data_IF_342276403203
#
_entry.id   IF_342276403203
#
_cell.length_a   1.000
_cell.length_b   1.000
_cell.length_c   1.000
_cell.angle_alpha   90.00
_cell.angle_beta   90.00
_cell.angle_gamma   90.00
#
_symmetry.space_group_name_H-M   'P 1'
#
loop_
_entity.id
_entity.type
_entity.pdbx_description
1 polymer ?
#
# COMPACT_ATOMS: atom_id res chain seq x y z
N UNK A 1 -17.83 -18.20 17.06
CA UNK A 1 -17.76 -18.60 15.37
C UNK A 1 -18.75 -19.47 14.87
N UNK A 2 -19.84 -19.23 14.01
CA UNK A 2 -20.56 -20.04 13.30
C UNK A 2 -19.64 -20.80 12.26
N UNK A 3 -20.01 -22.66 12.52
CA UNK A 3 -19.40 -23.44 11.53
C UNK A 3 -19.87 -23.21 9.85
N UNK A 4 -18.87 -23.12 8.96
CA UNK A 4 -19.45 -22.97 7.29
C UNK A 4 -19.54 -24.11 6.87
N UNK A 5 -19.83 -25.54 7.33
CA UNK A 5 -20.19 -27.21 7.38
C UNK A 5 -21.51 -27.01 7.01
N UNK A 6 -22.37 -26.62 8.79
CA UNK A 6 -23.51 -27.20 8.69
C UNK A 6 -24.46 -25.87 9.59
N UNK A 7 -23.96 -24.76 10.08
CA UNK A 7 -24.24 -23.77 10.40
C UNK A 7 -24.55 -23.82 11.84
N UNK A 8 -23.63 -24.69 12.62
CA UNK A 8 -23.70 -24.39 14.21
C UNK A 8 -23.39 -23.26 14.53
N UNK A 9 -23.78 -22.67 15.39
CA UNK A 9 -23.51 -21.40 15.85
C UNK A 9 -22.31 -21.50 17.01
N UNK A 10 -21.98 -22.84 17.63
CA UNK A 10 -20.89 -22.89 18.51
C UNK A 10 -19.32 -23.80 17.83
N UNK A 11 -18.29 -23.06 18.24
CA UNK A 11 -17.16 -24.08 17.18
C UNK A 11 -15.72 -24.06 18.46
N UNK A 12 -15.15 -24.54 18.68
CA UNK A 12 -14.26 -24.68 19.96
C UNK A 12 -12.91 -24.08 19.11
N UNK A 13 -11.80 -23.73 19.26
CA UNK A 13 -10.58 -23.75 19.18
C UNK A 13 -9.82 -24.82 19.80
N UNK A 14 -9.18 -25.47 18.59
CA UNK A 14 -8.33 -26.69 19.17
C UNK A 14 -6.74 -26.62 19.01
N UNK A 15 -6.34 -25.56 18.23
CA UNK A 15 -4.92 -25.17 17.85
C UNK A 15 -4.72 -24.03 17.51
N UNK A 16 -4.24 -23.08 18.00
CA UNK A 16 -3.60 -21.74 17.58
C UNK A 16 -2.04 -21.71 17.39
N UNK A 17 -1.91 -20.87 16.31
CA UNK A 17 -0.22 -20.99 15.91
C UNK A 17 -0.29 -19.29 15.29
N UNK A 18 0.90 -18.61 15.96
CA UNK A 18 1.41 -17.28 15.51
C UNK A 18 1.71 -17.66 13.83
N UNK A 19 2.25 -16.49 13.41
CA UNK A 19 2.87 -16.99 12.06
C UNK A 19 3.80 -16.14 12.69
N UNK A 20 5.57 -16.66 11.81
CA UNK A 20 6.83 -16.44 12.58
C UNK A 20 6.78 -14.93 12.24
N UNK A 21 6.76 -14.14 11.11
CA UNK A 21 6.75 -12.83 11.31
C UNK A 21 5.86 -11.66 12.26
N UNK A 22 4.87 -12.43 12.79
CA UNK A 22 3.88 -11.75 14.02
C UNK A 22 2.63 -11.27 13.11
N UNK A 23 2.72 -11.63 11.66
CA UNK A 23 1.25 -10.64 11.09
C UNK A 23 0.00 -11.31 11.36
N UNK A 24 -0.16 -12.58 11.64
CA UNK A 24 -1.54 -13.07 11.66
C UNK A 24 -1.09 -14.21 12.55
N UNK A 25 -2.45 -14.27 13.38
CA UNK A 25 -2.89 -15.96 14.44
C UNK A 25 -3.54 -16.40 13.33
N UNK A 26 -3.31 -17.75 12.88
CA UNK A 26 -3.84 -19.13 12.82
C UNK A 26 -4.97 -20.04 13.90
N UNK A 27 -6.00 -19.81 13.50
CA UNK A 27 -6.54 -21.21 14.54
C UNK A 27 -7.27 -21.86 13.89
N UNK A 28 -6.75 -23.34 14.32
CA UNK A 28 -7.59 -24.57 13.72
C UNK A 28 -8.98 -24.49 15.11
N UNK A 29 -10.19 -24.81 14.22
CA UNK A 29 -11.23 -24.88 15.11
C UNK A 29 -11.90 -26.05 14.79
N UNK A 30 -13.11 -26.57 15.95
CA UNK A 30 -13.82 -27.68 15.44
C UNK A 30 -14.90 -27.75 15.99
N UNK A 31 -16.66 -27.85 14.74
CA UNK A 31 -17.26 -28.05 15.48
C UNK A 31 -18.18 -29.03 16.26
N UNK A 32 -18.48 -28.64 17.53
CA UNK A 32 -19.38 -29.29 18.19
C UNK A 32 -20.19 -30.11 17.51
N UNK A 33 -21.33 -29.72 16.69
CA UNK A 33 -22.36 -30.95 16.36
C UNK A 33 -22.11 -31.59 15.00
N UNK A 34 -20.82 -31.04 14.25
CA UNK A 34 -20.74 -31.82 13.11
C UNK A 34 -19.38 -32.49 12.42
N UNK A 35 -18.77 -32.48 13.70
CA UNK A 35 -17.10 -32.67 14.29
C UNK A 35 -16.46 -32.16 13.34
N UNK A 36 -16.61 -31.38 12.35
CA UNK A 36 -16.08 -31.07 10.98
C UNK A 36 -14.58 -30.02 11.25
N UNK A 37 -13.39 -29.74 11.18
CA UNK A 37 -12.70 -29.14 11.17
C UNK A 37 -12.60 -28.09 10.22
N UNK A 38 -11.97 -26.64 10.55
CA UNK A 38 -11.75 -25.61 9.70
C UNK A 38 -10.99 -24.75 10.12
N UNK A 39 -10.10 -24.10 8.99
CA UNK A 39 -9.13 -22.86 9.91
C UNK A 39 -9.68 -21.34 9.76
N UNK A 40 -9.23 -20.65 10.59
CA UNK A 40 -9.72 -19.09 10.58
C UNK A 40 -8.08 -18.29 10.95
N UNK A 41 -8.00 -17.19 10.30
CA UNK A 41 -7.08 -16.26 10.79
C UNK A 41 -7.41 -14.88 11.51
N UNK A 42 -7.21 -14.64 12.33
CA UNK A 42 -6.89 -13.19 12.97
C UNK A 42 -5.83 -12.03 12.41
N UNK A 43 -6.28 -11.41 11.69
CA UNK A 43 -5.26 -9.99 11.00
C UNK A 43 -5.49 -8.62 11.67
N UNK A 44 -4.57 -7.84 11.57
CA UNK A 44 -5.23 -6.63 11.96
C UNK A 44 -5.88 -5.55 10.85
N UNK A 45 -6.68 -5.11 10.80
CA UNK A 45 -7.07 -4.65 10.17
C UNK A 45 -6.63 -3.25 10.32
N UNK A 46 -5.74 -3.20 8.61
CA UNK A 46 -5.66 -1.65 8.76
C UNK A 46 -5.73 -0.82 7.41
N UNK A 47 -6.88 0.16 7.58
CA UNK A 47 -7.58 0.81 7.07
C UNK A 47 -6.44 2.15 6.60
N UNK A 48 -6.13 2.13 5.24
CA UNK A 48 -5.70 3.45 4.54
C UNK A 48 -6.84 4.82 4.54
N UNK A 49 -6.21 6.08 4.88
CA UNK A 49 -7.47 7.12 4.13
C UNK A 49 -7.44 6.83 2.73
N UNK A 50 -8.69 7.30 2.55
CA UNK A 50 -9.79 7.72 0.95
C UNK A 50 -8.65 8.31 -0.20
N UNK A 51 -8.42 8.09 -0.80
CA UNK A 51 -7.67 9.08 -1.79
C UNK A 51 -9.22 9.55 -2.39
N UNK A 52 -8.83 11.27 -2.64
CA UNK A 52 -9.41 12.18 -2.94
C UNK A 52 -9.29 12.82 -4.23
N UNK A 53 -9.08 12.53 -5.48
CA UNK A 53 -8.77 12.77 -6.43
C UNK A 53 -9.44 14.21 -6.80
N UNK A 54 -8.74 15.08 -8.19
CA UNK A 54 -8.91 16.40 -8.36
C UNK A 54 -10.27 16.80 -8.64
N UNK A 55 -11.34 15.96 -9.00
CA UNK A 55 -12.65 16.10 -9.22
C UNK A 55 -13.96 16.05 -7.97
N UNK A 56 -13.16 15.62 -7.15
CA UNK A 56 -13.74 15.25 -5.84
C UNK A 56 -14.22 13.66 -5.54
N UNK A 57 -14.13 12.81 -6.68
CA UNK A 57 -14.45 11.38 -6.61
C UNK A 57 -13.56 10.74 -5.24
N UNK A 58 -13.77 10.12 -4.38
CA UNK A 58 -13.03 9.32 -3.37
C UNK A 58 -12.61 8.03 -4.02
N UNK A 59 -11.41 7.24 -3.62
CA UNK A 59 -11.60 5.96 -4.11
C UNK A 59 -10.22 5.15 -2.97
N UNK A 60 -10.42 4.12 -3.18
CA UNK A 60 -9.60 3.46 -1.86
C UNK A 60 -8.38 3.27 -2.47
N UNK A 61 -7.34 2.83 -1.28
CA UNK A 61 -6.04 3.28 -1.62
C UNK A 61 -5.88 1.70 -1.92
N UNK A 62 -4.98 1.86 -3.08
CA UNK A 62 -4.30 0.52 -3.55
C UNK A 62 -2.99 0.36 -3.79
N UNK A 63 -2.24 -0.70 -3.36
CA UNK A 63 -0.58 -0.77 -3.14
C UNK A 63 -0.31 -1.07 -4.77
N UNK A 64 -0.94 -1.72 -5.45
CA UNK A 64 -0.62 -2.34 -6.57
C UNK A 64 -0.72 -1.28 -7.77
N UNK A 65 -1.23 -0.23 -7.56
CA UNK A 65 -1.21 0.99 -8.47
C UNK A 65 -0.02 2.00 -7.69
N UNK A 66 0.01 2.18 -6.99
CA UNK A 66 1.70 2.57 -6.53
C UNK A 66 2.81 2.05 -6.42
N UNK A 67 2.70 0.78 -7.08
CA UNK A 67 3.91 -0.17 -7.40
C UNK A 67 3.96 0.12 -8.81
N UNK A 68 2.81 0.03 -9.63
CA UNK A 68 2.87 0.33 -10.82
C UNK A 68 3.22 1.87 -11.04
N UNK A 69 2.94 2.54 -10.52
CA UNK A 69 3.46 4.00 -10.66
C UNK A 69 5.31 4.17 -10.58
N UNK A 70 5.52 3.34 -9.49
CA UNK A 70 7.20 3.56 -9.16
C UNK A 70 7.42 2.70 -10.32
N UNK A 71 7.06 1.37 -10.45
CA UNK A 71 7.44 0.68 -11.78
C UNK A 71 8.18 1.57 -12.97
N UNK A 72 7.09 1.92 -12.94
CA UNK A 72 7.07 3.00 -14.49
C UNK A 72 8.07 3.96 -14.21
N UNK A 73 8.29 4.72 -13.41
CA UNK A 73 9.34 5.59 -13.43
C UNK A 73 10.26 4.88 -13.22
N UNK A 74 11.08 3.83 -12.23
CA UNK A 74 12.20 3.16 -12.29
C UNK A 74 12.92 2.32 -13.34
N UNK A 75 11.44 2.20 -14.46
CA UNK A 75 12.36 1.08 -15.67
C UNK A 75 13.11 1.43 -16.35
N UNK A 76 13.71 0.20 -16.64
CA UNK A 76 15.45 0.61 -16.94
C UNK A 76 16.41 1.27 -15.85
N UNK A 77 15.82 1.21 -14.67
CA UNK A 77 16.95 1.53 -13.69
C UNK A 77 17.27 0.86 -12.62
N UNK A 78 18.85 1.28 -12.10
CA UNK A 78 18.96 0.05 -11.46
C UNK A 78 18.88 0.17 -9.76
N UNK A 79 17.85 0.08 -9.71
CA UNK A 79 16.60 -0.08 -8.53
C UNK A 79 16.33 -1.51 -7.97
N UNK A 80 16.37 -2.06 -6.89
CA UNK A 80 16.42 -3.86 -7.17
C UNK A 80 14.54 -3.30 -6.57
N UNK A 81 13.96 -4.74 -6.79
CA UNK A 81 12.52 -4.84 -6.04
C UNK A 81 12.48 -4.45 -4.41
N UNK A 82 13.45 -4.87 -4.20
CA UNK A 82 13.66 -4.68 -2.53
C UNK A 82 13.68 -3.01 -2.02
N UNK A 83 13.79 -2.28 -2.50
CA UNK A 83 14.01 -0.75 -2.66
C UNK A 83 12.73 -0.08 -3.42
N UNK A 84 12.25 -1.19 -3.97
CA UNK A 84 10.68 -0.21 -4.62
C UNK A 84 9.85 -0.40 -3.31
N UNK A 85 9.86 -2.09 -2.57
CA UNK A 85 8.95 -2.56 -1.61
C UNK A 85 9.35 -1.42 -0.17
N UNK A 86 10.56 -1.30 0.49
CA UNK A 86 10.49 -0.07 1.22
C UNK A 86 10.25 1.49 1.09
N UNK A 87 10.27 1.86 -0.37
CA UNK A 87 10.02 2.85 -0.52
C UNK A 87 8.37 2.96 -0.21
N UNK A 88 7.54 2.09 -0.92
CA UNK A 88 6.09 1.55 -0.92
C UNK A 88 5.78 1.60 1.00
N UNK A 89 6.48 0.57 1.51
CA UNK A 89 6.70 0.93 3.29
C UNK A 89 6.21 2.28 3.76
N UNK A 90 7.62 2.78 3.30
CA UNK A 90 8.00 4.41 4.17
C UNK A 90 6.21 5.02 3.47
N UNK A 91 5.91 5.34 2.47
CA UNK A 91 4.84 5.95 2.21
C UNK A 91 3.44 5.28 2.90
N UNK A 92 3.21 4.41 2.75
CA UNK A 92 2.04 3.30 3.37
C UNK A 92 2.25 3.73 5.41
N UNK A 93 3.42 4.01 5.60
CA UNK A 93 3.99 4.48 7.23
C UNK A 93 2.97 5.88 7.31
N UNK A 94 3.71 6.85 6.12
CA UNK A 94 3.18 8.10 6.66
C UNK A 94 1.58 8.61 5.85
N UNK A 95 1.37 7.75 5.44
CA UNK A 95 -0.38 7.43 4.80
C UNK A 95 -1.32 7.14 6.05
N UNK A 96 -0.75 6.03 6.62
CA UNK A 96 -1.54 5.58 8.17
C UNK A 96 -0.88 6.61 9.87
N UNK A 97 -0.02 7.13 9.30
CA UNK A 97 0.45 8.11 10.50
C UNK A 97 -0.63 9.82 10.20
N UNK A 98 -1.35 9.79 9.03
CA UNK A 98 -2.34 11.09 9.36
C UNK A 98 -3.45 10.88 9.66
N UNK A 99 -3.74 11.91 10.51
CA UNK A 99 -4.83 11.88 11.51
C UNK A 99 -6.14 12.00 10.68
N UNK A 100 -6.59 12.48 9.53
CA UNK A 100 -7.30 12.48 8.59
C UNK A 100 -7.88 10.96 7.68
N UNK A 101 -9.07 11.04 7.54
CA UNK A 101 -9.63 9.62 6.72
C UNK A 101 -9.54 9.61 5.25
N UNK A 102 -9.12 11.15 4.92
CA UNK A 102 -9.22 11.08 3.38
C UNK A 102 -7.66 12.23 3.14
N UNK A 103 -7.14 11.38 2.27
CA UNK A 103 -5.89 11.94 1.57
C UNK A 103 -6.16 12.61 0.03
N UNK A 104 -5.74 13.87 -0.48
CA UNK A 104 -5.86 13.92 -1.82
C UNK A 104 -5.09 13.96 -2.52
N UNK A 105 -4.98 13.02 -3.73
CA UNK A 105 -3.79 12.47 -4.50
C UNK A 105 -2.92 13.22 -4.92
N UNK A 106 -2.84 14.51 -5.11
CA UNK A 106 -1.49 15.23 -5.41
C UNK A 106 -0.84 14.81 -3.79
N UNK A 107 -0.82 14.86 -2.68
CA UNK A 107 -0.52 14.78 -1.48
C UNK A 107 0.34 12.81 -1.35
N UNK A 108 -0.06 12.14 -1.76
CA UNK A 108 0.49 10.93 -2.81
C UNK A 108 1.23 11.51 -3.27
N UNK A 109 1.48 11.92 -4.40
CA UNK A 109 2.80 12.58 -5.36
C UNK A 109 3.50 12.78 -4.78
N UNK A 110 3.32 13.90 -4.39
CA UNK A 110 4.56 14.36 -3.11
C UNK A 110 5.13 13.31 -2.64
N UNK A 111 4.66 11.93 -1.84
CA UNK A 111 5.21 11.26 -1.38
C UNK A 111 5.70 10.75 -2.09
N UNK A 112 5.16 10.41 -3.49
CA UNK A 112 6.13 9.20 -4.48
C UNK A 112 7.44 10.30 -4.96
N UNK A 113 7.67 11.29 -5.30
CA UNK A 113 8.11 12.31 -5.75
C UNK A 113 9.14 12.10 -4.64
N UNK A 114 9.27 12.01 -3.61
CA UNK A 114 10.44 12.17 -2.10
C UNK A 114 11.12 11.09 -2.37
N UNK A 115 10.65 9.88 -2.27
CA UNK A 115 10.84 8.72 -1.97
C UNK A 115 11.68 8.59 -3.54
N UNK A 116 10.93 8.68 -5.16
CA UNK A 116 11.61 8.44 -6.39
C UNK A 116 13.35 9.48 -5.86
N UNK A 117 13.30 10.81 -5.75
CA UNK A 117 14.54 10.95 -5.76
C UNK A 117 15.61 11.19 -4.49
N UNK A 118 15.05 9.54 -3.86
CA UNK A 118 16.21 8.98 -3.01
C UNK A 118 16.77 7.93 -3.79
N UNK A 119 16.26 7.16 -4.60
CA UNK A 119 15.89 6.22 -4.77
C UNK A 119 16.62 6.56 -6.07
N UNK A 120 16.51 7.34 -7.34
CA UNK A 120 16.92 7.99 -8.63
C UNK A 120 16.46 8.81 -9.06
N UNK A 121 17.29 9.80 -9.51
CA UNK A 121 17.25 11.24 -10.08
C UNK A 121 16.47 11.27 -11.34
N UNK A 122 16.52 9.95 -12.42
CA UNK A 122 16.22 10.56 -13.55
C UNK A 122 14.53 9.61 -13.70
N UNK A 123 13.97 8.88 -12.38
CA UNK A 123 13.21 7.96 -12.32
C UNK A 123 12.02 9.49 -11.85
N UNK A 124 12.60 9.87 -10.75
CA UNK A 124 12.10 11.29 -9.90
C UNK A 124 11.52 12.20 -11.15
N UNK A 125 12.49 12.47 -12.49
CA UNK A 125 11.84 13.48 -13.16
C UNK A 125 11.22 13.37 -13.74
N UNK A 126 11.12 11.63 -14.87
CA UNK A 126 10.11 10.87 -15.17
C UNK A 126 8.74 11.16 -14.51
N UNK A 127 8.92 10.95 -13.38
CA UNK A 127 7.37 11.02 -12.52
C UNK A 127 6.70 12.26 -12.77
N UNK A 128 7.40 13.00 -12.60
CA UNK A 128 7.64 14.79 -12.03
C UNK A 128 6.82 15.32 -13.29
N UNK A 129 7.42 14.57 -15.06
CA UNK A 129 6.98 15.36 -15.87
C UNK A 129 5.27 14.81 -16.42
N UNK A 130 4.85 13.97 -15.75
CA UNK A 130 3.92 13.10 -15.59
C UNK A 130 2.60 14.02 -14.79
N UNK A 131 3.34 13.93 -13.50
CA UNK A 131 2.65 14.66 -12.33
C UNK A 131 2.48 15.50 -12.35
N UNK A 132 3.60 16.39 -12.31
CA UNK A 132 3.21 18.27 -12.95
C UNK A 132 2.72 18.80 -14.15
N UNK A 133 2.23 19.74 -13.77
CA UNK A 133 1.88 20.05 -14.86
C UNK A 133 2.43 20.91 -15.56
N UNK A 134 3.36 21.44 -16.32
CA UNK A 134 4.63 22.24 -16.74
C UNK A 134 3.83 23.02 -17.57
N UNK A 135 4.05 24.66 -17.94
CA UNK A 135 3.19 25.55 -18.69
C UNK A 135 4.45 25.90 -20.12
N UNK A 136 6.02 25.43 -19.65
CA UNK A 136 6.93 26.01 -20.49
C UNK A 136 8.18 24.88 -19.91
N UNK A 137 9.51 25.03 -20.99
CA UNK A 137 9.89 24.12 -20.69
C UNK A 137 11.61 24.49 -19.92
N UNK A 138 11.14 25.75 -19.71
CA UNK A 138 12.04 26.57 -18.63
C UNK A 138 11.56 25.74 -17.41
N UNK A 139 10.32 25.82 -16.90
CA UNK A 139 10.08 25.15 -15.52
C UNK A 139 10.33 23.37 -15.34
N UNK A 140 10.24 22.78 -16.45
CA UNK A 140 11.23 21.98 -17.01
C UNK A 140 12.39 21.37 -16.45
N UNK A 141 13.35 22.15 -17.10
CA UNK A 141 14.30 22.48 -16.91
C UNK A 141 15.36 22.59 -15.26
N UNK A 142 14.08 23.63 -15.05
CA UNK A 142 14.40 24.29 -13.11
C UNK A 142 14.49 22.95 -12.67
N UNK A 143 13.24 22.32 -12.59
CA UNK A 143 12.94 20.74 -12.27
C UNK A 143 14.56 19.84 -12.15
N UNK A 144 15.16 20.04 -13.58
CA UNK A 144 16.02 19.23 -13.57
C UNK A 144 17.52 19.63 -12.72
N UNK A 145 17.74 21.00 -12.87
CA UNK A 145 18.59 21.33 -12.06
C UNK A 145 18.70 21.42 -10.75
N UNK A 146 17.35 21.19 -9.96
CA UNK A 146 16.98 20.88 -8.65
C UNK A 146 17.43 19.86 -8.17
N UNK A 147 17.84 18.64 -9.11
CA UNK A 147 18.07 17.54 -8.77
C UNK A 147 19.90 16.65 -8.95
N UNK A 148 20.29 17.80 -9.76
CA UNK A 148 21.67 17.57 -10.32
C UNK A 148 22.67 17.46 -9.01
#
# INVERSE_FOLDING_TARGET
MKCPFCGHLETQVVETRLAEDGTFIRRRRQCGACEKRFTTYEKPEVTFPAIVKKDGRRIEYQREKLRASLNLALRKRPVSTEQVDAAIERIEEKLLAMPSREVASNRIGELVMRELKKLDKVAYVRFASVYRSFEDVDEFKTLVDEVR
#
